data_IF_495507048548
#
_entry.id   IF_495507048548
#
_cell.length_a   1.000
_cell.length_b   1.000
_cell.length_c   1.000
_cell.angle_alpha   90.00
_cell.angle_beta   90.00
_cell.angle_gamma   90.00
#
_symmetry.space_group_name_H-M   'P 1'
#
loop_
_entity.id
_entity.type
_entity.pdbx_description
1 polymer ?
#
# COMPACT_ATOMS: atom_id res chain seq x y z
N UNK A 1 -0.31 5.84 15.03
CA UNK A 1 -0.15 5.44 13.89
C UNK A 1 0.79 6.77 13.20
N UNK A 2 1.44 6.22 12.15
CA UNK A 2 1.79 7.47 11.21
C UNK A 2 1.65 7.99 10.08
N UNK A 3 1.46 9.06 9.94
CA UNK A 3 0.53 9.69 8.87
C UNK A 3 1.76 10.75 7.85
N UNK A 4 1.58 10.07 6.91
CA UNK A 4 2.85 11.52 5.87
C UNK A 4 1.54 11.85 5.03
N UNK A 5 1.40 13.48 4.51
CA UNK A 5 0.79 14.10 3.83
C UNK A 5 1.62 14.99 3.12
N UNK A 6 1.01 14.75 2.08
CA UNK A 6 2.30 15.04 0.54
C UNK A 6 1.02 16.22 0.01
N UNK A 7 1.46 17.31 -0.99
CA UNK A 7 0.67 18.46 -1.83
C UNK A 7 1.15 17.95 -3.04
N UNK A 8 -0.12 17.58 -3.61
CA UNK A 8 -0.16 17.49 -5.29
C UNK A 8 -0.49 18.38 -5.79
N UNK A 9 0.09 18.53 -7.20
CA UNK A 9 0.40 19.70 -8.39
C UNK A 9 -1.00 19.79 -8.51
N UNK A 10 -2.08 19.28 -8.17
CA UNK A 10 -3.46 19.65 -8.85
C UNK A 10 -3.96 20.22 -7.69
N UNK A 11 -3.50 20.56 -6.66
CA UNK A 11 -3.57 21.41 -5.44
C UNK A 11 -4.73 20.66 -4.64
N UNK A 12 -4.67 19.19 -4.43
CA UNK A 12 -5.10 18.31 -3.67
C UNK A 12 -4.00 17.70 -2.73
N UNK A 13 -4.46 17.09 -1.72
CA UNK A 13 -3.38 16.56 -0.71
C UNK A 13 -3.91 15.09 -0.71
N UNK A 14 -2.55 14.23 -0.41
CA UNK A 14 -2.29 12.95 -0.80
C UNK A 14 -2.34 12.33 1.14
N UNK A 15 -2.91 11.74 1.38
CA UNK A 15 -2.68 11.09 2.96
C UNK A 15 -2.55 9.68 2.83
N UNK A 16 -1.14 8.93 3.69
CA UNK A 16 -0.68 8.07 3.47
C UNK A 16 -0.51 7.62 4.78
N UNK A 17 -1.23 6.43 5.16
CA UNK A 17 -0.74 6.28 6.25
C UNK A 17 -1.27 4.29 6.58
N UNK A 18 -1.01 4.46 7.47
CA UNK A 18 -0.13 2.70 7.79
C UNK A 18 0.91 2.00 8.59
N UNK A 19 0.68 0.95 8.99
CA UNK A 19 1.84 0.45 10.19
C UNK A 19 3.44 0.12 9.01
N UNK A 20 3.01 0.07 7.38
CA UNK A 20 4.53 -0.46 6.79
C UNK A 20 4.53 1.06 5.70
N UNK A 21 3.79 2.02 5.57
CA UNK A 21 4.09 2.69 4.01
C UNK A 21 5.53 3.38 4.38
N UNK A 22 6.06 4.10 5.33
CA UNK A 22 7.56 4.32 6.03
C UNK A 22 8.43 3.79 5.21
N UNK A 23 8.24 2.27 4.90
CA UNK A 23 9.24 1.32 4.19
C UNK A 23 9.48 0.82 3.14
N UNK A 24 8.37 1.64 2.29
CA UNK A 24 8.21 1.58 0.66
C UNK A 24 8.46 3.04 -0.21
N UNK A 25 9.50 2.85 -0.28
CA UNK A 25 9.87 3.97 -1.44
C UNK A 25 9.43 4.30 -2.71
N UNK A 26 8.17 5.05 -2.28
CA UNK A 26 7.26 4.79 -3.75
C UNK A 26 6.84 6.34 -3.94
N UNK A 27 6.49 6.37 -4.90
CA UNK A 27 6.35 7.83 -5.78
C UNK A 27 4.61 8.05 -5.21
N UNK A 28 4.46 8.79 -4.46
CA UNK A 28 2.87 8.76 -3.60
C UNK A 28 2.48 10.38 -4.77
N UNK A 29 2.94 11.24 -5.29
CA UNK A 29 3.02 11.98 -6.11
C UNK A 29 2.09 11.88 -7.50
N UNK A 30 2.27 10.33 -7.89
CA UNK A 30 1.98 10.05 -9.18
C UNK A 30 -0.14 10.12 -9.25
N UNK A 31 -0.40 9.69 -10.48
CA UNK A 31 -1.73 9.15 -10.70
C UNK A 31 -2.18 7.85 -9.41
N UNK A 32 -3.39 7.83 -8.90
CA UNK A 32 -3.89 6.10 -8.15
C UNK A 32 -3.63 5.00 -9.59
N UNK A 33 -3.84 5.16 -10.38
CA UNK A 33 -3.24 4.07 -11.62
C UNK A 33 -2.02 3.48 -11.41
N UNK A 34 -1.11 4.33 -11.66
CA UNK A 34 0.04 4.12 -11.42
C UNK A 34 0.23 3.77 -10.24
N UNK A 35 0.11 4.41 -8.99
CA UNK A 35 0.87 4.34 -7.82
C UNK A 35 -0.06 2.52 -7.37
N UNK A 36 -1.07 2.45 -8.19
CA UNK A 36 -1.74 1.14 -7.09
C UNK A 36 -0.78 0.29 -8.08
N UNK A 37 -0.30 0.26 -9.81
CA UNK A 37 0.90 -0.54 -9.79
C UNK A 37 1.78 -0.87 -8.97
N UNK A 38 2.83 0.31 -8.67
CA UNK A 38 3.62 0.57 -8.13
C UNK A 38 3.45 -0.69 -6.78
N UNK A 39 2.53 -0.30 -6.10
CA UNK A 39 2.13 -1.18 -4.88
C UNK A 39 2.10 -2.37 -4.79
N UNK A 40 1.42 -2.61 -6.06
CA UNK A 40 1.21 -4.27 -6.40
C UNK A 40 2.26 -5.00 -6.52
N UNK A 41 3.57 -3.99 -7.52
CA UNK A 41 4.58 -4.50 -7.51
C UNK A 41 5.43 -4.95 -6.62
N UNK A 42 5.35 -4.15 -5.32
CA UNK A 42 5.62 -3.88 -4.52
C UNK A 42 6.09 -4.88 -3.12
N UNK A 43 4.40 -5.30 -3.31
CA UNK A 43 3.88 -5.98 -2.41
C UNK A 43 4.39 -7.62 -2.87
N UNK A 44 4.17 -7.78 -4.76
CA UNK A 44 4.98 -9.16 -5.37
C UNK A 44 6.39 -9.47 -4.73
N UNK A 45 7.01 -8.52 -4.61
CA UNK A 45 8.46 -8.64 -4.64
C UNK A 45 8.79 -8.76 -2.83
N UNK A 46 7.70 -8.64 -1.91
CA UNK A 46 8.00 -8.66 -0.65
C UNK A 46 7.37 -10.05 -0.34
N UNK A 47 6.34 -10.35 -0.63
CA UNK A 47 5.48 -11.85 -0.84
C UNK A 47 6.34 -12.93 -1.20
N UNK A 48 7.33 -12.96 -2.33
CA UNK A 48 7.89 -13.74 -3.18
C UNK A 48 9.42 -14.05 -2.62
N UNK A 49 9.93 -13.04 -1.69
CA UNK A 49 11.23 -12.37 -0.74
C UNK A 49 10.67 -12.83 0.84
N UNK A 50 9.46 -13.28 0.99
CA UNK A 50 9.39 -13.60 2.43
C UNK A 50 10.77 -13.77 3.98
N UNK A 51 11.43 -14.24 3.40
CA UNK A 51 12.61 -14.79 3.85
C UNK A 51 13.35 -13.91 4.25
N UNK A 52 13.78 -12.85 3.04
CA UNK A 52 14.67 -11.72 3.66
C UNK A 52 13.91 -10.14 3.95
N UNK A 53 12.88 -10.21 3.94
CA UNK A 53 11.47 -9.25 4.34
C UNK A 53 10.88 -9.80 5.64
N UNK A 54 11.67 -9.86 6.53
CA UNK A 54 11.07 -11.20 7.75
C UNK A 54 10.08 -9.58 8.43
N UNK A 55 10.41 -8.08 8.63
CA UNK A 55 9.47 -7.52 8.92
C UNK A 55 8.34 -7.75 8.62
N UNK A 56 7.71 -7.90 7.36
CA UNK A 56 6.87 -7.68 6.63
C UNK A 56 5.78 -9.47 6.36
N UNK A 57 6.47 -10.37 6.59
CA UNK A 57 6.13 -11.84 7.14
C UNK A 57 4.70 -12.17 7.63
N UNK A 58 4.59 -10.95 8.99
CA UNK A 58 3.01 -11.19 9.09
C UNK A 58 1.98 -10.42 8.34
N UNK A 59 2.71 -9.80 7.48
CA UNK A 59 1.86 -9.00 6.44
C UNK A 59 0.85 -9.98 5.92
N UNK A 60 1.32 -11.25 5.51
CA UNK A 60 1.13 -12.12 3.82
C UNK A 60 0.92 -13.88 4.67
N UNK A 61 1.01 -13.50 6.24
CA UNK A 61 0.58 -14.92 6.82
C UNK A 61 -0.92 -15.25 6.98
N UNK A 62 -1.15 -16.45 6.36
CA UNK A 62 -2.62 -16.54 6.48
C UNK A 62 -3.58 -15.59 5.50
N UNK A 63 -2.88 -14.53 4.80
CA UNK A 63 -3.76 -13.42 4.41
C UNK A 63 -3.68 -13.77 2.81
N UNK A 64 -4.77 -13.02 2.04
CA UNK A 64 -4.59 -12.79 0.55
C UNK A 64 -4.51 -11.59 0.21
N UNK A 65 -3.36 -10.91 -0.06
CA UNK A 65 -3.24 -9.32 0.19
C UNK A 65 -3.34 -8.78 -1.33
N UNK A 66 -4.29 -7.71 -1.76
CA UNK A 66 -4.27 -7.41 -2.76
C UNK A 66 -4.68 -5.46 -2.60
N UNK A 67 -4.22 -4.65 -3.72
CA UNK A 67 -4.58 -3.36 -3.72
C UNK A 67 -6.02 -3.38 -4.10
N UNK A 68 -6.78 -2.82 -3.04
CA UNK A 68 -8.48 -2.52 -3.96
C UNK A 68 -8.10 -0.76 -4.20
N UNK A 69 -8.93 -0.39 -5.09
CA UNK A 69 -8.93 1.27 -5.69
C UNK A 69 -10.49 2.02 -5.79
N UNK A 70 -10.71 2.80 -4.55
CA UNK A 70 -12.06 3.38 -4.93
C UNK A 70 -11.48 4.46 -5.70
N UNK A 71 -12.95 5.79 -5.66
CA UNK A 71 -12.53 6.73 -6.67
C UNK A 71 -11.71 7.36 -6.37
N UNK A 72 -11.32 7.69 -5.33
CA UNK A 72 -9.85 8.78 -4.70
C UNK A 72 -9.08 8.10 -3.59
N UNK A 73 -9.11 6.73 -2.86
CA UNK A 73 -8.04 5.86 -2.71
C UNK A 73 -7.64 4.95 -2.94
N UNK A 74 -6.30 4.40 -2.22
CA UNK A 74 -6.31 3.04 -2.95
C UNK A 74 -5.89 2.60 -1.06
N UNK A 75 -6.41 1.05 -0.97
CA UNK A 75 -6.56 0.63 0.21
C UNK A 75 -5.59 -1.05 -0.13
N UNK A 76 -4.63 -1.67 0.65
CA UNK A 76 -3.73 -2.50 1.17
C UNK A 76 -4.94 -3.74 2.12
N UNK A 77 -5.74 -4.47 1.54
CA UNK A 77 -6.64 -5.25 2.43
C UNK A 77 -5.98 -6.99 1.97
N UNK A 78 -6.88 -7.38 2.88
CA UNK A 78 -6.67 -9.29 3.07
C UNK A 78 -8.28 -9.46 2.27
N UNK A 79 -7.87 -10.20 1.34
CA UNK A 79 -9.30 -10.47 0.31
C UNK A 79 -10.00 -11.41 1.26
N UNK A 80 -10.18 -11.82 2.07
CA UNK A 80 -11.20 -13.40 3.35
C UNK A 80 -11.76 -12.69 4.15
N UNK A 81 -11.49 -11.52 4.36
CA UNK A 81 -11.85 -10.45 5.39
C UNK A 81 -12.88 -9.34 5.00
N UNK A 82 -12.83 -8.56 3.33
CA UNK A 82 -13.30 -7.72 3.06
C UNK A 82 -12.98 -6.12 3.83
N UNK A 83 -13.41 -5.41 2.79
CA UNK A 83 -13.04 -3.68 3.76
C UNK A 83 -13.49 -4.00 4.93
N UNK A 84 -12.28 -3.75 5.54
CA UNK A 84 -12.15 -3.26 7.01
C UNK A 84 -12.71 -1.62 7.04
N UNK A 85 -14.30 -0.98 7.18
CA UNK A 85 -15.02 0.34 7.88
C UNK A 85 -14.01 0.19 8.97
#
# INVERSE_FOLDING_TARGET
MKVKIINLPNGYKRIIYGKYFEQFDLDYEQDLDVLKKDIEFALSVIEYNRSIFKKFSSLFENKIIFVYQGGHHLDIIDRDKGSLK
#
